data_IF_306288645435
#
_entry.id   IF_306288645435
#
_cell.length_a   1.000
_cell.length_b   1.000
_cell.length_c   1.000
_cell.angle_alpha   90.00
_cell.angle_beta   90.00
_cell.angle_gamma   90.00
#
_symmetry.space_group_name_H-M   'P 1'
#
loop_
_entity.id
_entity.type
_entity.pdbx_description
1 polymer ?
#
# COMPACT_ATOMS: atom_id res chain seq x y z
N UNK A 1 10.70 -3.00 -21.63
CA UNK A 1 10.56 -2.21 -20.58
C UNK A 1 9.89 -0.92 -21.27
N UNK A 2 8.73 -0.84 -21.36
CA UNK A 2 8.08 0.42 -22.04
C UNK A 2 8.50 1.85 -21.84
N UNK A 3 8.67 2.53 -22.72
CA UNK A 3 8.63 4.00 -22.43
C UNK A 3 7.83 4.79 -21.57
N UNK A 4 7.30 4.79 -20.18
CA UNK A 4 6.24 5.36 -20.09
C UNK A 4 6.65 7.12 -19.95
N UNK A 5 5.24 7.72 -19.96
CA UNK A 5 5.53 9.53 -20.40
C UNK A 5 6.75 9.85 -18.99
N UNK A 6 7.64 10.52 -19.23
CA UNK A 6 8.90 11.23 -18.47
C UNK A 6 8.12 11.53 -17.09
N UNK A 7 6.75 12.04 -16.65
CA UNK A 7 6.28 12.23 -15.63
C UNK A 7 5.66 11.41 -14.84
N UNK A 8 5.75 9.93 -15.70
CA UNK A 8 5.09 8.50 -14.85
C UNK A 8 6.31 8.58 -14.54
N UNK A 9 6.35 7.92 -12.88
CA UNK A 9 7.52 6.97 -12.16
C UNK A 9 7.30 6.04 -11.63
N UNK A 10 7.21 4.69 -11.78
CA UNK A 10 7.02 3.43 -11.29
C UNK A 10 8.05 3.15 -10.25
N UNK A 11 7.26 2.98 -8.91
CA UNK A 11 8.42 2.36 -7.67
C UNK A 11 7.32 1.08 -7.78
N UNK A 12 8.22 0.07 -6.88
CA UNK A 12 7.65 -1.10 -6.44
C UNK A 12 8.05 -1.36 -5.12
N UNK A 13 7.23 -1.04 -3.82
CA UNK A 13 7.53 -1.55 -2.67
C UNK A 13 7.64 -3.05 -2.69
N UNK A 14 8.42 -3.48 -1.75
CA UNK A 14 8.81 -5.13 -1.22
C UNK A 14 8.66 -4.79 0.19
N UNK A 15 7.47 -5.81 0.58
CA UNK A 15 7.29 -6.08 1.80
C UNK A 15 8.02 -7.32 1.63
N UNK A 16 8.40 -7.91 3.35
CA UNK A 16 8.88 -8.85 3.39
C UNK A 16 8.39 -10.49 3.16
N UNK A 17 7.92 -10.65 1.76
CA UNK A 17 6.99 -12.10 1.23
C UNK A 17 7.82 -13.18 1.48
N UNK A 18 9.25 -13.31 1.18
CA UNK A 18 10.08 -14.35 1.07
C UNK A 18 10.80 -14.89 2.45
N UNK A 19 10.50 -14.00 3.59
CA UNK A 19 11.13 -14.48 4.45
C UNK A 19 10.16 -15.13 5.47
N UNK A 20 8.74 -15.73 5.12
CA UNK A 20 7.91 -16.11 5.74
C UNK A 20 7.68 -17.09 5.72
N UNK A 21 7.98 -18.24 6.19
CA UNK A 21 7.81 -19.60 5.88
C UNK A 21 6.27 -20.14 6.17
N UNK A 22 5.27 -19.94 6.13
CA UNK A 22 3.80 -19.90 6.26
C UNK A 22 3.10 -19.01 5.42
N UNK A 23 1.72 -19.70 5.48
CA UNK A 23 1.35 -18.34 4.47
C UNK A 23 0.00 -17.44 5.55
N UNK A 24 0.18 -17.98 6.69
CA UNK A 24 -0.82 -17.59 7.56
C UNK A 24 0.34 -16.25 8.19
N UNK A 25 1.87 -16.98 8.57
CA UNK A 25 2.91 -15.81 9.31
C UNK A 25 2.85 -14.66 8.48
N UNK A 26 2.92 -15.05 6.88
CA UNK A 26 2.95 -13.79 5.35
C UNK A 26 1.92 -12.86 5.28
N UNK A 27 0.58 -13.52 6.04
CA UNK A 27 -0.43 -12.90 5.72
C UNK A 27 -0.25 -11.84 7.12
N UNK A 28 -0.27 -12.23 8.42
CA UNK A 28 -0.86 -11.54 9.80
C UNK A 28 0.66 -10.78 10.65
N UNK A 29 1.76 -11.42 9.90
CA UNK A 29 3.04 -10.64 10.99
C UNK A 29 3.74 -10.36 9.85
N UNK A 30 4.02 -10.71 8.38
CA UNK A 30 4.40 -10.21 7.25
C UNK A 30 3.90 -8.86 6.23
N UNK A 31 2.75 -9.17 6.11
CA UNK A 31 2.04 -8.21 5.74
C UNK A 31 1.21 -7.08 6.37
N UNK A 32 0.51 -7.48 7.40
CA UNK A 32 -0.05 -6.34 8.49
C UNK A 32 0.81 -6.41 9.26
N UNK A 33 2.03 -6.45 9.59
CA UNK A 33 2.82 -6.11 11.09
C UNK A 33 3.26 -4.44 11.13
N UNK A 34 3.37 -4.09 12.12
CA UNK A 34 3.63 -2.86 12.39
C UNK A 34 4.95 -2.25 11.73
N UNK A 35 5.80 -3.11 11.65
CA UNK A 35 6.42 -2.69 11.03
C UNK A 35 6.87 -2.17 9.27
N UNK A 36 5.96 -3.15 8.56
CA UNK A 36 5.55 -3.39 7.14
C UNK A 36 5.22 -2.35 7.16
N UNK A 37 3.85 -1.77 7.99
CA UNK A 37 2.87 -0.52 8.08
C UNK A 37 3.70 0.78 7.91
N UNK A 38 4.49 0.55 9.03
CA UNK A 38 5.43 1.87 9.00
C UNK A 38 6.14 2.17 7.84
N UNK A 39 7.07 1.29 7.77
CA UNK A 39 7.87 1.26 6.07
C UNK A 39 6.96 1.34 5.07
N UNK A 40 5.52 0.79 4.84
CA UNK A 40 5.31 1.57 3.84
C UNK A 40 4.38 3.14 3.64
N UNK A 41 4.32 3.28 4.51
CA UNK A 41 4.10 4.97 4.75
C UNK A 41 5.14 5.73 4.82
N UNK A 42 6.26 5.76 5.52
CA UNK A 42 7.76 6.43 4.99
C UNK A 42 8.05 6.10 3.68
N UNK A 43 8.00 5.03 2.50
CA UNK A 43 8.02 4.87 1.67
C UNK A 43 7.56 6.04 0.83
N UNK A 44 6.09 5.53 0.85
CA UNK A 44 5.14 7.35 0.47
C UNK A 44 5.41 8.42 0.85
N UNK A 45 5.77 8.68 2.15
CA UNK A 45 6.71 10.23 2.40
C UNK A 45 7.89 10.22 1.76
N UNK A 46 8.19 9.69 1.51
CA UNK A 46 9.93 9.81 0.51
C UNK A 46 9.28 9.94 -0.75
N UNK A 47 8.38 9.36 -1.17
CA UNK A 47 7.74 10.06 -2.43
C UNK A 47 7.26 11.36 -2.69
N UNK A 48 6.40 11.55 -1.79
CA UNK A 48 5.84 13.09 -1.77
C UNK A 48 6.85 13.90 -1.05
N UNK A 49 7.43 13.67 -0.37
CA UNK A 49 9.35 15.01 -0.06
C UNK A 49 9.76 14.74 -1.60
N UNK A 50 10.37 14.28 -2.18
CA UNK A 50 11.02 13.82 -3.35
C UNK A 50 10.03 14.45 -4.54
N UNK A 51 8.63 15.33 -4.19
CA UNK A 51 7.59 15.61 -5.12
C UNK A 51 6.96 15.24 -5.85
N UNK A 52 6.78 14.00 -5.62
CA UNK A 52 5.71 13.38 -6.23
C UNK A 52 4.10 13.80 -5.57
N UNK A 53 3.72 14.65 -6.27
CA UNK A 53 2.25 15.03 -6.07
C UNK A 53 0.46 14.60 -6.07
N UNK A 54 0.72 13.04 -7.23
CA UNK A 54 -0.33 12.21 -7.72
C UNK A 54 0.41 10.76 -7.31
N UNK A 55 -0.41 10.13 -6.20
CA UNK A 55 -0.14 8.82 -6.50
C UNK A 55 -1.42 7.52 -7.20
N UNK A 56 -0.64 6.79 -7.85
CA UNK A 56 -1.65 5.50 -8.63
C UNK A 56 -0.88 4.23 -7.56
N UNK A 57 -2.01 3.95 -6.89
CA UNK A 57 -1.77 2.77 -6.11
C UNK A 57 -2.62 1.56 -6.80
N UNK A 58 -0.81 0.26 -6.94
CA UNK A 58 -1.69 -1.17 -7.35
C UNK A 58 -1.45 -1.84 -6.82
N UNK A 59 -2.08 -2.44 -5.80
CA UNK A 59 -2.05 -3.66 -4.43
C UNK A 59 -2.01 -5.42 -5.08
N UNK A 60 -1.27 -5.67 -5.22
CA UNK A 60 -2.38 -7.55 -5.48
C UNK A 60 -2.28 -8.19 -4.53
N UNK A 61 -2.96 -9.29 -4.07
CA UNK A 61 -3.13 -10.19 -3.48
C UNK A 61 -2.54 -10.02 -1.45
N UNK A 62 -1.53 -10.48 -1.28
CA UNK A 62 -1.25 -10.06 0.50
C UNK A 62 -0.81 -8.43 0.63
N UNK A 63 -0.39 -7.75 -0.66
CA UNK A 63 -0.03 -6.19 -1.03
C UNK A 63 -1.10 -5.25 -0.69
N UNK A 64 -2.09 -6.05 -0.67
CA UNK A 64 -3.37 -4.88 -0.61
C UNK A 64 -3.88 -4.99 1.15
N UNK A 65 -3.48 -5.91 1.49
CA UNK A 65 -3.45 -6.43 2.97
C UNK A 65 -2.55 -5.63 3.94
N UNK A 66 -1.09 -5.06 2.89
CA UNK A 66 -0.08 -4.13 3.31
C UNK A 66 -0.56 -2.75 3.41
N UNK A 67 -1.69 -2.37 2.46
CA UNK A 67 -2.41 -1.14 1.82
C UNK A 67 -3.18 -0.61 2.96
N UNK A 68 -3.84 -1.61 2.51
CA UNK A 68 -4.99 -1.56 3.59
C UNK A 68 -4.45 -1.58 5.25
N UNK A 69 -3.81 -2.27 5.41
CA UNK A 69 -2.74 -2.00 6.91
C UNK A 69 -2.41 -1.26 7.41
N UNK A 70 -1.76 -0.52 6.41
CA UNK A 70 -1.43 0.64 6.75
C UNK A 70 -2.17 2.87 6.69
N UNK A 71 -3.63 2.19 6.40
CA UNK A 71 -4.02 3.45 6.14
C UNK A 71 -4.09 4.12 7.12
N UNK A 72 -3.90 4.15 8.41
CA UNK A 72 -4.01 5.47 9.10
C UNK A 72 -2.01 6.08 8.75
N UNK A 73 -1.01 5.36 8.74
CA UNK A 73 0.15 5.53 8.12
C UNK A 73 0.02 6.98 6.72
N UNK A 74 -0.66 5.91 6.06
CA UNK A 74 -1.09 6.57 4.41
C UNK A 74 -1.61 7.76 4.45
N UNK A 75 -2.62 7.37 5.23
CA UNK A 75 -3.83 9.18 5.36
C UNK A 75 -3.22 10.61 5.43
N UNK A 76 -2.12 10.71 6.10
CA UNK A 76 -1.57 12.18 6.29
C UNK A 76 -0.70 12.25 5.18
N UNK A 77 -0.36 11.58 4.44
CA UNK A 77 0.78 11.63 3.00
C UNK A 77 -0.03 11.40 2.20
N UNK A 78 -1.30 11.00 1.81
CA UNK A 78 -2.02 11.01 0.77
C UNK A 78 -3.50 11.64 1.58
N UNK A 79 -3.80 12.71 0.39
CA UNK A 79 -4.78 13.61 0.54
C UNK A 79 -5.01 14.76 1.89
N UNK A 80 -3.46 14.66 3.01
CA UNK A 80 -3.45 15.62 3.67
C UNK A 80 -2.94 17.02 3.64
N UNK A 81 -2.65 18.04 3.89
CA UNK A 81 -2.11 19.43 3.54
C UNK A 81 -0.73 18.89 3.22
N UNK A 82 -0.59 19.39 1.90
CA UNK A 82 0.98 19.24 1.88
C UNK A 82 1.18 17.48 1.11
N UNK A 83 0.03 16.68 1.22
CA UNK A 83 0.39 15.70 0.97
C UNK A 83 0.17 15.19 -0.70
N UNK A 84 0.11 13.95 -1.10
CA UNK A 84 0.07 13.53 -2.82
C UNK A 84 -1.61 13.46 -2.54
N UNK A 85 -1.93 13.60 -3.73
CA UNK A 85 -3.70 13.20 -4.49
C UNK A 85 -3.30 11.98 -4.85
N UNK A 86 -4.45 10.98 -3.72
CA UNK A 86 -4.66 9.38 -4.68
C UNK A 86 -5.38 9.35 -5.10
N UNK A 87 -5.03 9.05 -6.70
CA UNK A 87 -5.59 9.05 -8.38
C UNK A 87 -6.68 7.88 -8.46
N UNK A 88 -5.59 6.84 -8.24
CA UNK A 88 -6.30 5.21 -8.14
C UNK A 88 -5.95 4.92 -7.50
N UNK A 89 -6.53 3.93 -7.19
CA UNK A 89 -6.30 2.66 -5.95
C UNK A 89 -7.27 1.58 -6.67
N UNK A 90 -6.15 0.50 -6.92
CA UNK A 90 -6.58 -0.89 -7.41
C UNK A 90 -6.17 -2.02 -6.86
N UNK A 91 -7.34 -2.19 -6.55
CA UNK A 91 -6.95 -3.91 -5.33
C UNK A 91 -7.06 -5.07 -6.02
N UNK A 92 -5.80 -5.84 -6.35
CA UNK A 92 -5.86 -6.88 -7.58
C UNK A 92 -5.94 -8.78 -6.70
N UNK A 93 -7.36 -9.22 -6.65
CA UNK A 93 -7.07 -10.20 -6.22
C UNK A 93 -7.31 -10.14 -4.64
N UNK A 94 -7.64 -9.35 -3.85
CA UNK A 94 -6.98 -8.71 -2.48
C UNK A 94 -7.44 -9.62 -1.67
N UNK A 95 -6.52 -10.61 -0.84
CA UNK A 95 -6.05 -11.82 0.29
C UNK A 95 -6.96 -10.99 1.48
N UNK A 96 -8.28 -10.68 1.26
CA UNK A 96 -9.56 -10.18 2.06
C UNK A 96 -10.78 -10.70 2.39
N UNK A 97 -11.00 -11.37 3.11
CA UNK A 97 -12.17 -12.56 3.34
C UNK A 97 -13.39 -11.22 2.59
N UNK A 98 -14.37 -11.58 2.23
CA UNK A 98 -15.84 -10.73 1.69
C UNK A 98 -16.48 -10.63 2.50
N UNK A 99 -16.49 -11.31 3.71
CA UNK A 99 -17.31 -10.57 4.95
C UNK A 99 -16.43 -9.41 5.83
N UNK A 100 -15.71 -9.32 5.18
CA UNK A 100 -14.69 -8.19 5.84
C UNK A 100 -15.56 -6.60 5.44
N UNK A 101 -15.70 -6.90 4.32
CA UNK A 101 -16.16 -5.53 3.51
C UNK A 101 -17.94 -5.73 3.02
N UNK A 102 -18.43 -7.03 3.75
CA UNK A 102 -19.93 -6.61 4.01
C UNK A 102 -20.53 -6.71 5.51
N UNK A 103 -20.34 -6.28 6.05
CA UNK A 103 -20.21 -6.41 7.43
C UNK A 103 -20.86 -4.87 7.72
N UNK A 104 -22.02 -4.63 7.48
CA UNK A 104 -23.05 -3.43 8.03
C UNK A 104 -22.41 -3.36 9.47
N UNK A 105 -21.92 -1.77 9.49
CA UNK A 105 -21.26 -1.16 10.19
C UNK A 105 -22.37 -1.74 11.44
N UNK A 106 -21.12 -1.75 12.60
CA UNK A 106 -22.17 -1.92 13.83
C UNK A 106 -22.17 -0.19 14.23
#
# INVERSE_FOLDING_TARGET
>A
MSDLPPNIKVFVFGWPAGQVLSYFQAANTGAQGEYTQDMFGEFLKSLVDGGVKQVHILAHSMGAKVFLGALDQVKPVLGGEGGAKMATCVLMNPDAFLGEFLTPNG
#
